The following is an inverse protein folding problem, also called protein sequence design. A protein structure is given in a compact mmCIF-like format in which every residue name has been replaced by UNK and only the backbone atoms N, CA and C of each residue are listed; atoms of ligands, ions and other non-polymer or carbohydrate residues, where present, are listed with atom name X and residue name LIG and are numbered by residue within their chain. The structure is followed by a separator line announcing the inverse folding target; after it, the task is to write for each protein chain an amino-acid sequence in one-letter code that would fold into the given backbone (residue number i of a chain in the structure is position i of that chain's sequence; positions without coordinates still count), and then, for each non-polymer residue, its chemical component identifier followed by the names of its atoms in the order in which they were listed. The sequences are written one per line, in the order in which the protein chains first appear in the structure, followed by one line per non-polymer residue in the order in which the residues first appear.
data_IF_423120850727
#
_entry.id   IF_423120850727
#
_cell.length_a   1.000
_cell.length_b   1.000
_cell.length_c   1.000
_cell.angle_alpha   90.00
_cell.angle_beta   90.00
_cell.angle_gamma   90.00
#
_symmetry.space_group_name_H-M   'P 1'
#
loop_
_entity.id
_entity.type
_entity.pdbx_description
1 polymer ?
#
# COMPACT_ATOMS: atom_id res chain seq x y z
N UNK A 1 -16.96 -13.82 -11.33
CA UNK A 1 -15.51 -13.89 -11.54
C UNK A 1 -15.47 -12.90 -13.44
N UNK A 2 -16.60 -12.83 -14.02
CA UNK A 2 -15.79 -11.96 -14.74
C UNK A 2 -15.35 -10.46 -15.02
N UNK A 3 -16.28 -9.49 -14.15
CA UNK A 3 -15.24 -8.76 -13.74
C UNK A 3 -14.08 -8.36 -13.21
N UNK A 4 -14.09 -9.34 -12.43
CA UNK A 4 -12.26 -9.35 -11.82
C UNK A 4 -10.84 -9.91 -12.71
N UNK A 5 -11.65 -10.99 -13.88
CA UNK A 5 -10.85 -11.27 -14.68
C UNK A 5 -10.53 -10.19 -15.34
N UNK A 6 -11.97 -9.28 -15.86
CA UNK A 6 -11.25 -8.25 -17.04
C UNK A 6 -10.75 -7.14 -16.22
N UNK A 7 -10.90 -6.62 -14.71
CA UNK A 7 -9.92 -5.85 -14.03
C UNK A 7 -8.34 -6.29 -13.51
N UNK A 8 -7.83 -7.75 -14.04
CA UNK A 8 -6.94 -8.83 -13.54
C UNK A 8 -6.36 -8.19 -15.24
N UNK A 9 -6.88 -8.55 -16.39
CA UNK A 9 -6.61 -8.28 -17.46
C UNK A 9 -6.33 -6.98 -18.10
N UNK A 10 -7.02 -5.86 -17.60
CA UNK A 10 -6.50 -4.80 -17.55
C UNK A 10 -5.18 -4.04 -16.78
N UNK A 11 -5.05 -3.93 -15.58
CA UNK A 11 -3.78 -4.11 -14.63
C UNK A 11 -2.68 -4.61 -15.43
N UNK A 12 -2.81 -5.64 -15.89
CA UNK A 12 -1.34 -6.70 -16.67
C UNK A 12 -1.54 -5.56 -18.14
N UNK A 13 -2.46 -5.33 -18.84
CA UNK A 13 -1.74 -4.48 -19.87
C UNK A 13 -1.66 -3.08 -19.63
N UNK A 14 -1.65 -2.46 -18.51
CA UNK A 14 -1.24 -1.24 -17.72
C UNK A 14 0.25 -1.34 -17.65
N UNK A 15 0.17 -2.68 -16.75
CA UNK A 15 1.59 -2.92 -16.44
C UNK A 15 2.86 -2.77 -17.14
N UNK A 16 2.77 -3.62 -18.12
CA UNK A 16 3.62 -4.22 -19.72
C UNK A 16 3.74 -2.60 -20.28
N UNK A 17 2.55 -1.75 -20.48
CA UNK A 17 2.83 -0.18 -20.83
C UNK A 17 3.89 0.38 -20.42
N UNK A 18 3.56 0.38 -19.19
CA UNK A 18 4.19 1.04 -17.81
C UNK A 18 5.94 0.71 -17.83
N UNK A 19 5.88 -0.03 -18.21
CA UNK A 19 7.07 -0.79 -18.14
C UNK A 19 8.33 -0.50 -18.94
N UNK A 20 7.40 -0.31 -19.92
CA UNK A 20 7.81 0.23 -21.59
C UNK A 20 8.29 1.51 -21.44
N UNK A 21 7.58 2.43 -20.75
CA UNK A 21 7.57 3.49 -20.40
C UNK A 21 8.57 4.27 -19.76
N UNK A 22 8.90 3.28 -18.83
CA UNK A 22 9.69 2.94 -17.16
C UNK A 22 11.46 3.20 -17.70
N UNK A 23 11.59 3.99 -16.43
CA UNK A 23 13.58 3.99 -16.45
C UNK A 23 14.15 3.90 -15.16
N UNK A 24 14.65 3.01 -14.88
CA UNK A 24 14.94 2.24 -13.52
C UNK A 24 15.37 3.72 -12.51
N UNK A 25 15.89 4.35 -13.01
CA UNK A 25 16.00 6.11 -12.09
C UNK A 25 14.70 6.32 -11.79
N UNK A 26 13.54 6.55 -12.72
CA UNK A 26 12.30 7.15 -12.36
C UNK A 26 11.65 6.11 -11.33
N UNK A 27 11.53 4.91 -11.62
CA UNK A 27 11.08 3.53 -10.87
C UNK A 27 11.81 3.96 -9.58
N UNK A 28 13.39 4.00 -9.06
CA UNK A 28 13.69 4.21 -7.98
C UNK A 28 13.03 5.57 -7.11
N UNK A 29 13.19 6.84 -7.38
CA UNK A 29 12.74 7.81 -7.54
C UNK A 29 11.54 7.83 -6.54
N UNK A 30 10.50 7.31 -7.65
CA UNK A 30 8.88 6.93 -7.55
C UNK A 30 8.56 5.86 -6.09
N UNK A 31 9.52 4.78 -6.01
CA UNK A 31 9.29 4.06 -4.49
C UNK A 31 10.25 4.45 -3.60
N UNK A 32 11.09 5.35 -3.87
CA UNK A 32 11.49 6.48 -2.74
C UNK A 32 10.85 7.29 -2.23
N UNK A 33 10.53 8.03 -3.06
CA UNK A 33 9.31 9.28 -3.41
C UNK A 33 8.33 8.60 -2.32
N UNK A 34 7.50 7.79 -2.63
CA UNK A 34 6.39 7.04 -2.49
C UNK A 34 5.93 6.95 -0.96
N UNK A 35 7.59 6.01 -0.60
CA UNK A 35 7.55 5.81 1.15
C UNK A 35 8.08 7.10 1.39
N UNK A 36 8.85 7.56 1.12
CA UNK A 36 8.93 8.79 2.27
C UNK A 36 7.55 9.46 2.59
N UNK A 37 6.60 10.02 1.59
CA UNK A 37 5.49 10.79 1.87
C UNK A 37 4.30 10.02 2.37
N UNK A 38 4.42 8.30 2.33
CA UNK A 38 3.26 8.07 2.64
C UNK A 38 3.71 7.85 4.22
N UNK A 39 4.76 7.34 4.69
CA UNK A 39 5.57 7.62 6.47
C UNK A 39 5.28 8.61 6.63
N UNK A 40 5.71 10.25 6.04
CA UNK A 40 5.64 11.21 6.88
C UNK A 40 3.77 11.47 6.75
N UNK A 41 2.99 11.09 5.69
CA UNK A 41 1.34 10.89 6.03
C UNK A 41 1.21 10.27 7.08
N UNK A 42 1.45 9.32 7.94
CA UNK A 42 0.95 8.31 8.48
C UNK A 42 1.51 8.09 10.06
N UNK A 43 2.82 8.65 9.84
CA UNK A 43 3.47 8.72 10.90
C UNK A 43 3.02 9.40 12.05
N UNK A 44 2.24 10.66 12.16
CA UNK A 44 1.35 11.14 13.23
C UNK A 44 0.41 10.02 13.66
N UNK A 45 -0.54 9.77 12.76
CA UNK A 45 -1.54 9.03 12.98
C UNK A 45 -0.68 7.46 13.90
N UNK A 46 -0.01 6.85 13.49
CA UNK A 46 1.19 5.97 14.22
C UNK A 46 1.29 6.27 15.78
N UNK A 47 2.33 6.97 15.58
CA UNK A 47 2.33 7.77 16.92
C UNK A 47 1.77 7.86 18.10
N UNK A 48 -0.08 8.53 17.59
CA UNK A 48 -0.61 8.66 18.49
C UNK A 48 -1.40 7.33 19.13
N UNK A 49 -1.47 6.22 18.04
CA UNK A 49 -1.93 5.14 18.42
C UNK A 49 -1.16 3.86 18.89
N UNK A 50 0.10 4.70 19.07
CA UNK A 50 1.35 3.95 19.84
C UNK A 50 0.95 4.03 21.42
N UNK A 51 0.77 5.42 21.48
CA UNK A 51 0.96 6.05 22.99
C UNK A 51 -0.76 5.27 23.53
N UNK A 52 -1.22 5.57 23.28
CA UNK A 52 -2.73 4.86 23.53
C UNK A 52 -2.96 3.54 24.04
N UNK A 53 -1.80 2.70 23.70
CA UNK A 53 -1.03 1.22 23.78
C UNK A 53 -1.43 0.88 25.32
N UNK A 54 -0.88 2.02 25.95
CA UNK A 54 -0.86 1.89 27.72
C UNK A 54 -2.06 1.80 28.31
N UNK A 55 -3.32 1.60 27.76
CA UNK A 55 -4.65 1.39 28.35
C UNK A 55 -4.95 0.23 28.10
N UNK A 56 -5.41 -0.59 28.76
CA UNK A 56 -5.09 -2.09 28.77
C UNK A 56 -7.07 -1.83 28.05
N UNK A 57 -7.76 -1.51 28.18
CA UNK A 57 -9.19 -1.87 27.45
C UNK A 57 -9.25 -1.14 26.34
N UNK A 58 -8.43 -0.62 25.53
CA UNK A 58 -8.07 0.07 24.20
C UNK A 58 -7.83 -0.68 23.50
N UNK A 59 -6.82 -1.69 23.71
CA UNK A 59 -5.87 -3.06 23.19
C UNK A 59 -6.05 -3.09 21.98
N UNK A 60 -7.34 -4.26 22.14
CA UNK A 60 -7.92 -4.70 21.24
C UNK A 60 -8.76 -4.11 19.92
N UNK A 61 -9.34 -2.60 20.30
CA UNK A 61 -9.54 -1.72 19.47
C UNK A 61 -8.50 -1.10 18.72
N UNK A 62 -7.06 -0.93 19.66
CA UNK A 62 -6.24 0.18 18.66
C UNK A 62 -4.84 -1.37 17.69
N UNK A 63 -5.15 -2.33 18.15
CA UNK A 63 -4.83 -3.55 17.44
C UNK A 63 -5.48 -3.72 16.02
N UNK A 64 -7.14 -3.51 15.94
CA UNK A 64 -7.94 -3.76 14.47
C UNK A 64 -7.51 -2.16 14.33
N UNK A 65 -7.21 -0.95 14.61
CA UNK A 65 -6.85 0.22 13.97
C UNK A 65 -5.52 0.49 13.02
N UNK A 66 -4.94 -0.35 13.84
CA UNK A 66 -2.95 -0.44 12.90
C UNK A 66 -3.47 -1.24 12.23
N UNK A 67 -4.67 -2.42 12.10
CA UNK A 67 -4.23 -3.28 10.81
C UNK A 67 -4.91 -2.65 9.56
N UNK A 68 -5.95 -1.55 9.59
CA UNK A 68 -6.74 -1.13 8.81
C UNK A 68 -6.21 0.11 8.71
N UNK A 69 -5.13 1.08 9.31
CA UNK A 69 -4.05 2.28 9.18
C UNK A 69 -2.94 1.56 8.32
N UNK A 70 -2.53 0.16 8.14
CA UNK A 70 -1.54 -0.99 7.49
C UNK A 70 -1.97 -1.28 6.22
N UNK A 71 -3.09 -1.28 5.87
CA UNK A 71 -4.03 -0.97 4.88
C UNK A 71 -4.08 -0.24 4.11
N UNK A 72 -4.15 0.43 4.59
CA UNK A 72 -4.27 2.29 4.25
C UNK A 72 -3.19 2.48 3.35
N UNK A 73 -2.19 2.45 4.39
CA UNK A 73 -0.65 2.60 3.53
C UNK A 73 -0.43 1.80 2.94
N UNK A 74 -0.49 0.94 2.02
CA UNK A 74 -0.68 0.29 1.21
C UNK A 74 -1.19 0.95 -0.04
N UNK A 75 -2.12 0.94 -0.15
CA UNK A 75 -2.97 2.14 -1.11
C UNK A 75 -2.58 3.12 -0.99
N UNK A 76 -2.29 4.00 -0.19
CA UNK A 76 -1.57 5.13 -0.44
C UNK A 76 0.06 5.26 -0.78
N UNK A 77 0.49 4.42 -0.87
CA UNK A 77 1.64 3.78 -0.74
C UNK A 77 1.39 3.81 -2.36
N UNK A 78 1.09 2.78 -3.59
CA UNK A 78 0.86 2.69 -4.76
C UNK A 78 0.34 3.35 -5.23
N UNK A 79 -1.16 4.09 -4.47
CA UNK A 79 -1.40 5.53 -5.17
C UNK A 79 -0.02 6.99 -5.70
N UNK A 80 0.52 7.05 -4.07
CA UNK A 80 1.31 7.63 -4.63
C UNK A 80 2.30 7.46 -5.64
N UNK A 81 2.91 6.34 -5.80
CA UNK A 81 3.89 5.47 -6.75
C UNK A 81 3.63 5.80 -7.98
N UNK A 82 2.72 5.28 -8.26
CA UNK A 82 2.15 5.57 -10.21
C UNK A 82 1.85 7.18 -10.06
N UNK A 83 1.38 8.06 -9.20
CA UNK A 83 1.34 9.28 -8.87
C UNK A 83 2.91 10.35 -9.48
N UNK A 84 3.63 9.71 -8.97
CA UNK A 84 5.27 10.12 -8.98
C UNK A 84 5.65 9.86 -10.18
N UNK A 85 5.88 8.33 -10.80
CA UNK A 85 5.56 7.96 -11.85
C UNK A 85 5.42 8.89 -13.14
N UNK A 86 3.97 9.35 -12.75
CA UNK A 86 3.34 10.06 -13.93
C UNK A 86 3.83 12.05 -14.10
N UNK A 87 4.73 12.24 -12.78
CA UNK A 87 5.47 13.45 -12.92
C UNK A 87 6.73 13.57 -13.75
N UNK A 88 7.13 12.20 -13.60
CA UNK A 88 8.39 11.83 -14.26
C UNK A 88 8.56 12.12 -16.18
N UNK A 89 7.51 11.05 -16.20
CA UNK A 89 7.26 10.71 -17.53
C UNK A 89 5.43 10.61 -17.73
N UNK A 90 5.82 12.24 -18.56
CA UNK A 90 4.24 12.48 -19.06
C UNK A 90 2.59 11.31 -19.89
N UNK A 91 3.62 10.43 -20.69
CA UNK A 91 2.89 9.09 -21.23
C UNK A 91 2.54 8.74 -20.61
N UNK A 92 2.69 8.73 -19.00
CA UNK A 92 2.09 7.10 -17.83
C UNK A 92 1.14 8.03 -17.01
N UNK A 93 1.04 9.44 -17.40
CA UNK A 93 0.01 10.10 -16.95
C UNK A 93 -1.64 9.68 -17.80
N UNK A 94 -1.27 9.22 -18.72
CA UNK A 94 -2.61 8.80 -19.67
C UNK A 94 -3.13 7.97 -19.58
N UNK A 95 -2.44 6.72 -18.43
CA UNK A 95 -2.54 5.77 -18.34
C UNK A 95 -3.73 5.67 -17.28
N UNK A 96 -4.53 4.16 -17.21
CA UNK A 96 -5.50 4.08 -16.43
C UNK A 96 -4.89 3.54 -15.03
N UNK A 97 -3.89 4.07 -13.89
CA UNK A 97 -3.11 3.26 -13.40
C UNK A 97 -3.90 2.80 -11.95
N UNK A 98 -5.22 3.50 -11.75
CA UNK A 98 -6.33 3.08 -10.86
C UNK A 98 -6.34 1.92 -10.78
N UNK A 99 -6.44 0.85 -11.98
CA UNK A 99 -7.09 -0.49 -12.00
C UNK A 99 -4.99 -1.07 -11.66
N UNK A 100 -4.34 -0.42 -11.44
CA UNK A 100 -3.09 -1.39 -11.06
C UNK A 100 -2.89 -1.10 -9.39
N UNK A 101 -3.32 0.33 -8.86
CA UNK A 101 -3.12 0.52 -7.21
C UNK A 101 -4.64 -0.58 -6.96
N UNK A 102 -5.59 -0.82 -7.24
CA UNK A 102 -7.01 -1.79 -6.65
C UNK A 102 -5.88 -2.90 -7.01
N UNK A 103 -5.54 -3.20 -7.95
CA UNK A 103 -5.03 -4.98 -7.78
C UNK A 103 -3.63 -5.10 -6.77
N UNK A 104 -2.61 -4.05 -7.18
CA UNK A 104 -1.20 -4.38 -6.46
C UNK A 104 -1.77 -4.70 -5.12
N UNK A 105 -2.23 -3.25 -4.88
CA UNK A 105 -2.39 -2.94 -3.30
C UNK A 105 -3.65 -3.96 -2.63
N UNK A 106 -4.48 -4.09 -2.98
CA UNK A 106 -5.28 -5.57 -2.59
C UNK A 106 -4.14 -6.54 -2.34
N UNK A 107 -3.23 -7.39 -3.33
CA UNK A 107 -2.48 -8.16 -3.21
C UNK A 107 -1.63 -8.18 -2.42
N UNK A 108 -0.89 -6.48 -1.99
CA UNK A 108 0.22 -6.50 -0.81
C UNK A 108 -0.79 -6.33 0.32
N UNK A 109 -2.36 -5.91 -0.21
CA UNK A 109 -2.90 -5.80 1.96
C UNK A 109 -2.88 -7.30 2.37
N UNK A 110 -3.05 -7.86 1.28
CA UNK A 110 -3.20 -9.56 1.30
C UNK A 110 -1.91 -9.85 2.20
N UNK A 111 -1.30 -10.05 1.96
CA UNK A 111 0.18 -10.31 2.26
C UNK A 111 0.47 -10.06 3.44
N UNK A 112 0.49 -8.57 3.70
CA UNK A 112 0.68 -7.93 4.93
C UNK A 112 -0.48 -8.56 5.85
N UNK A 113 -1.85 -8.70 5.76
CA UNK A 113 -2.37 -9.19 6.66
C UNK A 113 -2.33 -10.65 7.03
N UNK A 114 -2.07 -11.28 5.92
CA UNK A 114 -1.02 -12.76 6.76
C UNK A 114 -0.29 -12.47 7.56
N UNK A 115 0.82 -11.61 7.32
CA UNK A 115 2.03 -11.96 8.23
C UNK A 115 2.07 -11.00 9.26
N UNK A 116 0.10 -10.32 9.43
CA UNK A 116 0.31 -9.46 10.48
C UNK A 116 -0.62 -10.20 11.28
N UNK A 117 -1.05 -11.44 11.13
CA UNK A 117 -1.94 -12.36 11.99
C UNK A 117 -1.25 -13.12 12.19
N UNK A 118 -0.11 -13.83 11.33
CA UNK A 118 1.53 -14.47 12.10
C UNK A 118 1.53 -14.08 13.29
N UNK A 119 2.20 -13.08 12.68
CA UNK A 119 2.68 -12.26 14.46
C UNK A 119 1.84 -11.80 15.82
N UNK A 120 0.38 -11.48 15.23
CA UNK A 120 0.02 -11.52 16.24
C UNK A 120 -0.38 -12.88 17.12
N UNK A 121 -0.77 -13.72 16.57
CA UNK A 121 -0.56 -15.09 16.93
C UNK A 121 0.74 -15.33 18.06
N UNK A 122 1.73 -15.22 17.08
CA UNK A 122 3.07 -16.08 18.19
C UNK A 122 3.06 -14.71 19.31
N UNK A 123 2.78 -13.66 19.34
CA UNK A 123 3.29 -12.76 20.67
C UNK A 123 2.19 -12.99 21.33
N UNK A 124 0.99 -13.62 20.72
CA UNK A 124 -0.36 -13.67 21.98
C UNK A 124 -0.05 -14.93 22.70
N UNK A 125 0.91 -16.13 22.03
CA UNK A 125 0.92 -17.19 22.82
C UNK A 125 2.06 -17.44 23.38
N UNK A 126 2.90 -16.00 22.77
CA UNK A 126 4.36 -15.92 24.14
C UNK A 126 3.78 -15.03 25.65
N UNK A 127 3.03 -14.08 25.60
CA UNK A 127 2.55 -13.89 26.52
C UNK A 127 1.65 -14.62 27.56
#
# INVERSE_FOLDING_TARGET
MKYLTKLWNQSKVVRYRLDDLTTIKSTFLSVLGSLIITTLLLLPVYLICVQLFMFVELQLLLIILLFILSVIAVFIYEYLMYYIHGLFELKIKSLNTKSLVIVEGSIMSALLVVVGVIFVLIFLQGA
#
